data_IF_541293341083
#
_entry.id   IF_541293341083
#
_cell.length_a   1.000
_cell.length_b   1.000
_cell.length_c   1.000
_cell.angle_alpha   90.00
_cell.angle_beta   90.00
_cell.angle_gamma   90.00
#
_symmetry.space_group_name_H-M   'P 1'
#
loop_
_entity.id
_entity.type
_entity.pdbx_description
1 polymer ?
#
# COMPACT_ATOMS: atom_id res chain seq x y z
N UNK A 1 -6.55 -0.50 12.46
CA UNK A 1 -6.13 -2.09 11.76
C UNK A 1 -4.50 -1.99 11.89
N UNK A 2 -3.87 -2.59 11.97
CA UNK A 2 -2.00 -2.75 11.85
C UNK A 2 -2.03 -3.49 10.14
N UNK A 3 -1.81 -2.97 9.20
CA UNK A 3 -0.90 -3.39 8.07
C UNK A 3 0.38 -3.52 7.93
N UNK A 4 1.57 -4.32 6.80
CA UNK A 4 2.46 -4.71 6.27
C UNK A 4 2.62 -4.71 5.72
N UNK A 5 3.46 -3.39 4.40
CA UNK A 5 3.14 -3.11 3.25
C UNK A 5 4.35 -4.06 2.41
N UNK A 6 3.63 -4.73 1.44
CA UNK A 6 4.82 -5.60 0.60
C UNK A 6 4.93 -5.01 -0.34
N UNK A 7 4.11 -4.50 -0.97
CA UNK A 7 4.05 -3.98 -2.57
C UNK A 7 4.08 -1.48 -2.22
N UNK A 8 4.90 -1.07 -2.89
CA UNK A 8 4.17 0.20 -3.53
C UNK A 8 4.51 0.70 -4.30
N UNK A 9 3.45 1.35 -5.28
CA UNK A 9 3.14 1.54 -6.79
C UNK A 9 3.68 3.01 -6.81
N UNK A 10 4.84 3.33 -7.50
CA UNK A 10 5.62 4.80 -8.19
C UNK A 10 4.42 4.99 -9.34
N UNK A 11 3.74 6.17 -8.84
CA UNK A 11 3.08 6.69 -9.97
C UNK A 11 3.64 8.06 -10.93
N UNK A 12 3.51 8.25 -11.88
CA UNK A 12 3.80 9.45 -13.01
C UNK A 12 4.15 10.83 -11.94
N UNK A 13 3.23 11.65 -11.03
CA UNK A 13 3.36 12.77 -9.81
C UNK A 13 4.49 12.65 -8.47
N UNK A 14 4.90 11.03 -8.67
CA UNK A 14 5.47 11.06 -7.36
C UNK A 14 7.04 11.67 -7.31
N UNK A 15 7.93 12.01 -8.65
CA UNK A 15 8.70 13.25 -9.07
C UNK A 15 8.56 14.35 -8.40
N UNK A 16 7.14 14.90 -8.88
CA UNK A 16 6.55 16.34 -8.42
C UNK A 16 6.90 16.27 -6.80
N UNK A 17 5.93 15.25 -6.50
CA UNK A 17 6.44 15.29 -4.40
C UNK A 17 6.94 15.09 -4.26
N UNK A 18 8.12 14.31 -4.65
CA UNK A 18 9.64 14.81 -4.16
C UNK A 18 10.25 15.39 -4.40
N UNK A 19 10.04 16.06 -5.25
CA UNK A 19 10.79 17.75 -5.67
C UNK A 19 10.08 18.71 -4.63
N UNK A 20 9.23 18.40 -4.16
CA UNK A 20 8.77 19.80 -2.84
C UNK A 20 7.37 20.51 -3.74
N UNK A 21 6.84 19.35 -4.43
CA UNK A 21 5.81 19.79 -4.93
C UNK A 21 5.54 21.07 -6.14
N UNK A 22 4.79 21.12 -6.52
CA UNK A 22 4.30 22.46 -7.65
C UNK A 22 3.32 23.17 -7.36
N UNK A 23 2.99 24.71 -7.86
CA UNK A 23 1.97 25.49 -7.62
C UNK A 23 0.96 24.77 -8.30
N UNK A 24 -0.30 24.66 -7.83
CA UNK A 24 -1.07 24.04 -8.31
C UNK A 24 -1.41 22.68 -8.69
N UNK A 25 -0.53 22.04 -8.06
CA UNK A 25 -0.34 20.19 -8.21
C UNK A 25 -1.30 19.61 -7.40
N UNK A 26 -2.24 18.57 -7.65
CA UNK A 26 -2.86 17.97 -7.07
C UNK A 26 -2.40 17.35 -5.37
N UNK A 27 -1.64 17.17 -6.09
CA UNK A 27 -0.50 16.56 -4.27
C UNK A 27 0.04 17.43 -4.06
N UNK A 28 0.46 17.60 -2.52
CA UNK A 28 1.28 18.57 -1.59
C UNK A 28 2.64 18.44 -1.93
N UNK A 29 3.90 18.96 -1.86
CA UNK A 29 5.65 18.30 -1.75
C UNK A 29 5.54 17.84 -0.60
N UNK A 30 6.08 17.21 -0.82
CA UNK A 30 7.05 15.78 0.47
C UNK A 30 8.14 16.79 0.99
N UNK A 31 8.21 16.85 2.40
CA UNK A 31 9.42 16.96 3.11
C UNK A 31 10.63 15.89 3.53
N UNK A 32 11.67 16.11 3.15
CA UNK A 32 12.59 15.46 4.10
C UNK A 32 12.35 14.68 5.29
N UNK A 33 11.87 13.42 5.18
CA UNK A 33 12.00 12.88 6.31
C UNK A 33 10.41 12.42 6.73
N UNK A 34 9.83 12.79 5.41
CA UNK A 34 7.96 12.47 5.75
C UNK A 34 7.65 11.16 4.83
N UNK A 35 6.78 10.53 5.04
CA UNK A 35 6.44 9.08 4.99
C UNK A 35 5.72 9.45 3.63
N UNK A 36 6.13 8.59 2.12
CA UNK A 36 5.37 8.92 1.07
C UNK A 36 4.29 8.27 0.78
N UNK A 37 3.40 9.20 -0.03
CA UNK A 37 1.90 8.57 0.22
C UNK A 37 1.98 7.62 -1.37
N UNK A 38 0.63 7.05 -1.84
CA UNK A 38 0.83 6.09 -2.96
C UNK A 38 0.22 4.89 -2.55
N UNK A 39 -0.04 4.01 -3.58
CA UNK A 39 -0.69 3.03 -3.85
C UNK A 39 0.40 1.89 -2.75
N UNK A 40 -0.29 1.66 -2.34
CA UNK A 40 0.04 0.30 -1.06
C UNK A 40 -0.50 -1.02 -1.79
N UNK A 41 -0.04 -2.06 -1.80
CA UNK A 41 -0.70 -3.41 -1.17
C UNK A 41 -0.16 -4.46 -0.35
N UNK A 42 -0.83 -4.47 0.98
CA UNK A 42 -0.57 -5.10 2.40
C UNK A 42 -0.86 -5.80 3.10
N UNK A 43 -0.98 -6.53 3.88
CA UNK A 43 -1.06 -7.65 4.44
C UNK A 43 -1.54 -7.41 6.22
N UNK A 44 -3.13 -7.66 6.48
CA UNK A 44 -3.26 -7.21 7.62
C UNK A 44 -2.54 -8.07 8.51
N UNK A 45 -1.92 -7.27 9.94
CA UNK A 45 -1.09 -8.20 10.54
C UNK A 45 -1.40 -7.84 12.47
N UNK A 46 -2.80 -6.81 12.35
CA UNK A 46 -2.77 -6.70 13.31
C UNK A 46 -4.76 -6.14 13.07
N UNK A 47 -5.60 -6.98 13.66
CA UNK A 47 -7.14 -6.23 13.58
C UNK A 47 -7.41 -5.95 15.48
N UNK A 48 -8.48 -5.12 15.68
CA UNK A 48 -8.90 -5.09 16.57
C UNK A 48 -9.77 -6.30 17.01
N UNK A 49 -10.14 -6.54 18.36
CA UNK A 49 -11.39 -7.78 18.11
C UNK A 49 -12.53 -7.46 18.25
N UNK A 50 -13.13 -7.70 17.00
CA UNK A 50 -14.72 -7.64 17.25
C UNK A 50 -14.93 -6.51 16.17
N UNK A 51 -13.62 -6.06 15.23
CA UNK A 51 -13.85 -5.09 14.17
C UNK A 51 -14.73 -5.49 13.07
N UNK A 52 -15.55 -5.20 12.46
CA UNK A 52 -15.60 -5.55 11.12
C UNK A 52 -15.02 -4.86 10.22
N UNK A 53 -14.05 -5.67 9.14
CA UNK A 53 -13.32 -5.33 8.05
C UNK A 53 -12.13 -6.99 7.74
N UNK A 54 -11.42 -6.32 7.07
CA UNK A 54 -10.11 -7.32 6.66
C UNK A 54 -9.54 -7.90 8.18
N UNK A 55 -9.41 -9.61 7.63
CA UNK A 55 -8.74 -9.92 8.65
C UNK A 55 -7.91 -10.75 8.31
N UNK A 56 -6.94 -10.71 9.33
CA UNK A 56 -5.12 -10.87 9.41
C UNK A 56 -5.11 -12.12 8.40
N UNK A 57 -4.07 -12.04 7.75
CA UNK A 57 -3.55 -12.43 6.65
C UNK A 57 -4.42 -12.05 5.26
N UNK A 58 -5.16 -11.24 5.70
CA UNK A 58 -5.89 -10.63 4.14
C UNK A 58 -5.04 -9.61 3.61
N UNK A 59 -5.02 -9.73 2.22
CA UNK A 59 -4.96 -8.61 1.14
C UNK A 59 -5.53 -7.31 1.23
N UNK A 60 -4.89 -6.29 1.47
CA UNK A 60 -5.75 -5.34 1.32
C UNK A 60 -4.92 -4.34 0.86
N UNK A 61 -5.46 -3.03 -0.07
CA UNK A 61 -5.05 -1.91 -0.83
C UNK A 61 -5.29 -0.30 -0.07
N UNK A 62 -4.24 0.49 0.31
CA UNK A 62 -4.24 1.81 0.43
C UNK A 62 -3.49 2.91 -0.16
N UNK A 63 -3.76 4.44 0.14
CA UNK A 63 -2.58 5.56 -0.40
C UNK A 63 -1.85 5.17 0.86
N UNK A 64 -1.34 4.94 2.03
CA UNK A 64 -0.61 5.13 3.16
C UNK A 64 0.94 4.33 2.49
N UNK A 65 1.71 4.61 1.35
CA UNK A 65 2.35 3.96 0.75
C UNK A 65 3.93 3.68 1.56
N UNK A 66 5.09 4.56 1.05
CA UNK A 66 6.12 3.88 1.71
C UNK A 66 7.03 3.82 2.75
N UNK A 67 6.34 2.55 3.44
CA UNK A 67 6.94 2.64 4.77
C UNK A 67 6.43 1.25 4.79
N UNK A 68 7.09 0.70 6.38
CA UNK A 68 7.08 -1.41 6.34
C UNK A 68 5.42 -1.38 7.09
N UNK A 69 5.21 -0.90 8.10
CA UNK A 69 3.96 -0.79 8.53
C UNK A 69 3.04 0.24 8.76
N UNK A 70 2.00 0.56 8.86
CA UNK A 70 0.94 1.81 8.97
C UNK A 70 -0.39 0.73 9.52
N UNK A 71 -0.49 2.27 10.49
CA UNK A 71 -2.01 1.43 11.20
C UNK A 71 -2.95 2.59 10.02
N UNK A 72 -3.98 2.01 9.54
CA UNK A 72 -4.62 2.03 8.59
C UNK A 72 -6.78 2.15 9.77
N UNK A 73 -7.57 2.65 8.66
CA UNK A 73 -8.80 2.86 9.27
C UNK A 73 -9.52 1.72 8.36
N UNK A 74 -10.09 0.76 8.56
CA UNK A 74 -10.94 -0.15 7.83
C UNK A 74 -11.46 0.63 6.46
N UNK A 75 -12.17 1.41 6.47
CA UNK A 75 -12.85 2.31 5.31
C UNK A 75 -12.11 3.04 4.68
N UNK A 76 -10.70 3.46 4.74
CA UNK A 76 -9.76 3.50 3.71
C UNK A 76 -9.19 2.39 2.95
N UNK A 77 -9.26 1.29 3.51
CA UNK A 77 -8.57 0.16 3.21
C UNK A 77 -9.74 -0.27 2.09
N UNK A 78 -9.35 -1.08 0.66
CA UNK A 78 -9.53 -1.92 -0.38
C UNK A 78 -9.43 -3.50 -0.25
N UNK A 79 -10.32 -4.19 0.09
CA UNK A 79 -9.79 -5.59 0.42
C UNK A 79 -9.63 -5.98 -0.92
N UNK A 80 -8.76 -6.92 -1.55
CA UNK A 80 -8.20 -7.56 -2.64
C UNK A 80 -8.45 -8.94 -3.09
N UNK A 81 -9.06 -9.86 -1.92
CA UNK A 81 -9.22 -10.87 -2.01
C UNK A 81 -8.16 -11.83 -2.63
N UNK A 82 -8.54 -13.37 -3.09
CA UNK A 82 -7.01 -13.82 -3.59
C UNK A 82 -7.08 -14.24 -5.01
N UNK A 83 -7.33 -12.69 -5.40
CA UNK A 83 -6.95 -12.79 -7.41
C UNK A 83 -6.21 -12.44 -7.58
N UNK A 84 -4.88 -11.08 -7.20
CA UNK A 84 -3.64 -11.16 -7.05
C UNK A 84 -3.16 -12.65 -7.17
N UNK A 85 -2.28 -12.83 -8.09
CA UNK A 85 -1.52 -13.91 -7.99
C UNK A 85 0.16 -12.81 -7.38
N UNK A 86 0.63 -13.98 -6.44
CA UNK A 86 2.14 -13.32 -5.84
C UNK A 86 3.29 -12.79 -7.11
N UNK A 87 3.11 -11.69 -7.04
CA UNK A 87 4.02 -10.43 -7.99
C UNK A 87 5.46 -10.91 -8.15
N UNK A 88 6.02 -11.55 -7.05
CA UNK A 88 7.13 -12.38 -7.35
C UNK A 88 7.08 -14.32 -7.09
N UNK A 89 6.65 -14.58 -7.37
CA UNK A 89 6.53 -15.64 -7.45
C UNK A 89 7.36 -16.47 -8.52
N UNK A 90 8.40 -17.64 -8.32
CA UNK A 90 8.92 -17.88 -9.51
C UNK A 90 8.36 -18.29 -10.76
N UNK A 91 8.54 -17.82 -11.56
CA UNK A 91 8.26 -18.02 -13.05
C UNK A 91 8.88 -19.48 -13.18
N UNK A 92 7.34 -20.52 -12.87
CA UNK A 92 7.87 -22.29 -13.34
C UNK A 92 7.57 -22.63 -14.84
N UNK A 93 9.22 -23.08 -15.22
CA UNK A 93 9.23 -23.26 -16.53
C UNK A 93 8.21 -24.15 -17.02
N UNK A 94 7.84 -24.34 -17.97
CA UNK A 94 6.59 -25.44 -18.70
C UNK A 94 7.18 -26.26 -18.28
N UNK A 95 6.65 -27.61 -18.26
CA UNK A 95 7.89 -28.73 -18.46
C UNK A 95 8.09 -29.68 -20.28
N UNK A 96 8.97 -30.17 -20.82
CA UNK A 96 9.27 -30.27 -21.61
C UNK A 96 7.95 -30.89 -22.52
#
# INVERSE_FOLDING_TARGET
MLVRNRYFLPFPGLGTVVGGGLEGAPFPGAQPGDPLFGTAVAEVVAAASGAEGPRVGEPVSHWLGRREYTVVSVGVCTPLGDTLPDPVAPRTRPAP
#
